data_IF_476158759993
#
_entry.id   IF_476158759993
#
_cell.length_a   1.000
_cell.length_b   1.000
_cell.length_c   1.000
_cell.angle_alpha   90.00
_cell.angle_beta   90.00
_cell.angle_gamma   90.00
#
_symmetry.space_group_name_H-M   'P 1'
#
loop_
_entity.id
_entity.type
_entity.pdbx_description
1 polymer ?
#
# COMPACT_ATOMS: atom_id res chain seq x y z
N UNK A 1 -0.69 -1.66 -15.95
CA UNK A 1 -1.58 -3.00 -15.63
C UNK A 1 -2.32 -3.21 -14.24
N UNK A 2 -1.30 -3.08 -13.06
CA UNK A 2 -1.88 -3.58 -11.31
C UNK A 2 -3.03 -2.49 -11.07
N UNK A 3 -2.46 -1.02 -11.42
CA UNK A 3 -4.31 -0.12 -11.27
C UNK A 3 -5.31 0.15 -11.19
N UNK A 4 -5.14 -0.14 -12.91
CA UNK A 4 -6.32 -0.61 -13.46
C UNK A 4 -7.52 -1.70 -12.97
N UNK A 5 -6.45 -3.04 -13.20
CA UNK A 5 -6.92 -4.68 -12.52
C UNK A 5 -7.38 -4.16 -10.88
N UNK A 6 -6.91 -3.82 -9.93
CA UNK A 6 -7.02 -3.14 -8.65
C UNK A 6 -8.21 -2.94 -8.98
N UNK A 7 -8.55 -1.34 -9.54
CA UNK A 7 -9.85 -0.94 -9.50
C UNK A 7 -10.73 -1.09 -9.89
N UNK A 8 -10.65 -2.41 -11.11
CA UNK A 8 -12.09 -3.31 -11.73
C UNK A 8 -12.19 -4.24 -10.50
N UNK A 9 -11.10 -4.59 -9.83
CA UNK A 9 -11.69 -5.88 -9.10
C UNK A 9 -12.27 -5.27 -7.68
N UNK A 10 -11.81 -3.73 -7.24
CA UNK A 10 -12.42 -3.04 -5.98
C UNK A 10 -13.50 -2.94 -6.38
N UNK A 11 -13.57 -2.17 -7.77
CA UNK A 11 -15.54 -1.55 -8.29
C UNK A 11 -16.27 -2.74 -8.08
N UNK A 12 -15.87 -4.09 -8.81
CA UNK A 12 -17.01 -5.14 -8.68
C UNK A 12 -17.26 -5.62 -7.22
N UNK A 13 -16.04 -5.66 -6.20
CA UNK A 13 -16.55 -5.81 -5.12
C UNK A 13 -17.38 -4.91 -3.92
N UNK A 14 -17.61 -4.08 -4.68
CA UNK A 14 -18.57 -2.74 -3.55
C UNK A 14 -19.80 -2.43 -4.28
N UNK A 15 -19.72 -3.47 -5.75
CA UNK A 15 -21.08 -3.59 -6.87
C UNK A 15 -21.20 -2.01 -7.53
N UNK A 16 -20.06 -1.49 -7.86
CA UNK A 16 -19.91 0.01 -8.44
C UNK A 16 -19.47 -0.32 -10.09
N UNK A 17 -20.76 0.04 -10.76
CA UNK A 17 -20.69 0.02 -12.60
C UNK A 17 -19.63 0.89 -12.93
N UNK A 18 -18.47 0.67 -13.54
CA UNK A 18 -17.01 1.52 -14.08
C UNK A 18 -16.83 0.84 -15.74
N UNK A 19 -16.58 1.82 -16.76
CA UNK A 19 -16.19 1.94 -17.88
C UNK A 19 -14.98 1.92 -17.86
N UNK A 20 -14.42 0.79 -17.72
CA UNK A 20 -12.67 0.31 -17.62
C UNK A 20 -11.65 1.32 -18.69
N UNK A 21 -12.42 0.86 -19.92
CA UNK A 21 -12.28 1.11 -21.24
C UNK A 21 -11.94 3.27 -21.07
N UNK A 22 -13.47 3.97 -20.66
CA UNK A 22 -13.66 5.33 -20.78
C UNK A 22 -12.27 5.98 -19.50
N UNK A 23 -12.06 4.73 -17.93
CA UNK A 23 -11.06 5.21 -16.89
C UNK A 23 -9.80 5.23 -17.65
N UNK A 24 -9.52 4.27 -18.43
CA UNK A 24 -8.33 4.47 -18.98
C UNK A 24 -7.47 5.15 -19.93
N UNK A 25 -8.65 6.03 -20.57
CA UNK A 25 -8.72 6.90 -21.91
C UNK A 25 -8.69 8.25 -20.47
N UNK A 26 -9.30 8.43 -19.56
CA UNK A 26 -9.24 9.72 -18.84
C UNK A 26 -7.86 9.83 -18.25
N UNK A 27 -7.58 8.84 -17.54
CA UNK A 27 -6.41 8.44 -16.68
C UNK A 27 -5.21 9.02 -18.10
N UNK A 28 -5.11 8.32 -19.30
CA UNK A 28 -3.96 8.95 -20.58
C UNK A 28 -3.78 9.99 -20.64
N UNK A 29 -5.87 10.82 -20.76
CA UNK A 29 -5.41 12.69 -21.07
C UNK A 29 -4.79 13.42 -19.96
N UNK A 30 -5.52 12.63 -18.86
CA UNK A 30 -4.65 13.34 -17.59
C UNK A 30 -3.40 13.68 -17.30
N UNK A 31 -2.40 12.47 -17.89
CA UNK A 31 -0.99 12.29 -17.89
C UNK A 31 -0.55 13.13 -18.77
N UNK A 32 -1.70 13.41 -20.22
CA UNK A 32 -0.52 14.36 -20.98
C UNK A 32 -0.99 15.22 -20.90
N UNK A 33 -1.89 16.07 -20.09
CA UNK A 33 -2.26 17.47 -19.91
C UNK A 33 -1.04 17.95 -19.10
N UNK A 34 -0.92 16.72 -17.68
CA UNK A 34 0.62 16.90 -16.82
C UNK A 34 1.54 17.61 -17.66
N UNK A 35 1.89 16.40 -18.04
CA UNK A 35 3.32 16.44 -19.14
C UNK A 35 3.32 17.27 -19.68
N UNK A 36 2.55 18.01 -20.52
CA UNK A 36 2.64 18.73 -21.50
C UNK A 36 2.59 20.60 -20.90
N UNK A 37 1.95 20.89 -19.81
CA UNK A 37 2.36 21.71 -18.71
C UNK A 37 3.85 21.78 -17.82
N UNK A 38 4.33 21.13 -18.07
CA UNK A 38 5.75 20.87 -17.54
C UNK A 38 6.80 21.46 -18.82
N UNK A 39 7.42 22.47 -18.53
CA UNK A 39 8.35 22.33 -19.81
C UNK A 39 9.41 21.98 -19.20
N UNK A 40 10.48 22.19 -20.10
CA UNK A 40 11.49 21.38 -20.04
C UNK A 40 12.34 21.29 -19.71
N UNK A 41 12.39 21.80 -18.50
CA UNK A 41 12.89 21.55 -16.95
C UNK A 41 12.79 20.30 -16.85
N UNK A 42 13.51 19.09 -16.03
CA UNK A 42 13.25 17.82 -15.82
C UNK A 42 12.14 18.14 -15.00
N UNK A 43 10.98 17.18 -15.43
CA UNK A 43 9.54 16.97 -14.91
C UNK A 43 9.69 16.42 -13.31
N UNK A 44 9.02 17.66 -12.64
CA UNK A 44 8.93 17.43 -11.10
C UNK A 44 8.26 15.72 -11.17
N UNK A 45 8.39 14.90 -10.36
CA UNK A 45 7.35 13.60 -9.23
C UNK A 45 6.33 14.29 -8.97
N UNK A 46 5.45 13.69 -9.45
CA UNK A 46 3.99 13.83 -8.64
C UNK A 46 3.14 13.00 -8.78
N UNK A 47 2.03 12.81 -7.99
CA UNK A 47 1.15 11.63 -7.53
C UNK A 47 -0.27 12.18 -8.19
N UNK A 48 -0.49 11.64 -9.80
CA UNK A 48 -1.77 11.58 -10.06
C UNK A 48 -2.72 10.68 -8.95
N UNK A 49 -3.97 10.86 -8.31
CA UNK A 49 -4.59 10.32 -7.68
C UNK A 49 -5.86 10.19 -8.11
N UNK A 50 -6.34 9.06 -8.42
CA UNK A 50 -8.03 8.71 -9.33
C UNK A 50 -8.80 8.01 -8.19
N UNK A 51 -9.89 9.11 -7.65
CA UNK A 51 -11.06 8.07 -7.12
C UNK A 51 -12.34 7.84 -8.16
N UNK A 52 -12.89 6.82 -7.52
CA UNK A 52 -14.24 6.52 -8.48
C UNK A 52 -14.95 6.20 -7.07
N UNK A 53 -16.21 6.71 -7.85
CA UNK A 53 -16.99 6.80 -6.05
C UNK A 53 -18.66 6.70 -7.27
N UNK A 54 -19.70 6.14 -6.61
CA UNK A 54 -21.13 5.74 -7.21
C UNK A 54 -22.02 6.79 -7.57
N UNK A 55 -21.31 8.29 -7.32
CA UNK A 55 -21.55 9.31 -8.20
C UNK A 55 -22.87 9.62 -7.40
N UNK A 56 -24.64 9.88 -8.14
CA UNK A 56 -25.32 10.40 -7.19
C UNK A 56 -26.54 9.49 -7.01
N UNK A 57 -26.77 9.54 -5.74
CA UNK A 57 -27.52 8.18 -5.32
C UNK A 57 -28.85 8.51 -4.52
N UNK A 58 -29.49 7.64 -4.51
CA UNK A 58 -30.96 7.52 -3.54
C UNK A 58 -30.77 8.10 -2.02
N UNK A 59 -31.85 8.12 -1.69
CA UNK A 59 -32.03 8.22 0.21
C UNK A 59 -30.93 7.63 0.62
N UNK A 60 -30.50 7.84 1.95
CA UNK A 60 -30.10 6.05 2.37
C UNK A 60 -28.35 6.05 2.05
N UNK A 61 -28.48 5.16 1.91
CA UNK A 61 -27.37 3.71 1.32
C UNK A 61 -27.69 3.78 -0.27
N UNK A 62 -28.80 3.64 -0.65
CA UNK A 62 -29.36 3.63 -1.88
C UNK A 62 -28.22 3.85 -3.06
N UNK A 63 -28.05 3.09 -3.87
CA UNK A 63 -27.98 3.17 -5.68
C UNK A 63 -29.22 3.01 -6.56
N UNK A 64 -29.49 4.14 -7.54
CA UNK A 64 -30.29 3.98 -8.68
C UNK A 64 -28.93 2.75 -9.68
N UNK A 65 -29.81 1.96 -10.07
CA UNK A 65 -29.44 1.06 -11.24
C UNK A 65 -28.81 2.13 -12.45
N UNK A 66 -29.21 2.94 -12.24
CA UNK A 66 -28.61 4.12 -13.40
C UNK A 66 -27.48 4.69 -12.92
N UNK A 67 -27.12 4.83 -12.12
CA UNK A 67 -26.15 5.76 -11.44
C UNK A 67 -25.08 5.81 -12.01
N UNK A 68 -24.11 6.59 -12.86
CA UNK A 68 -22.97 6.61 -13.66
C UNK A 68 -21.66 6.48 -11.96
N UNK A 69 -20.71 5.82 -12.29
CA UNK A 69 -20.13 5.98 -11.63
C UNK A 69 -18.81 7.70 -12.03
N UNK A 70 -18.95 8.44 -10.61
CA UNK A 70 -18.17 9.66 -10.69
C UNK A 70 -16.70 9.02 -10.36
N UNK A 71 -15.59 9.76 -11.45
CA UNK A 71 -14.30 9.62 -11.42
C UNK A 71 -13.73 11.39 -11.52
N UNK A 72 -12.98 11.08 -10.14
CA UNK A 72 -12.66 11.95 -9.78
C UNK A 72 -10.65 12.33 -9.54
N UNK A 73 -9.57 13.32 -10.50
CA UNK A 73 -8.81 13.01 -10.66
C UNK A 73 -7.76 14.39 -9.81
N UNK A 74 -6.95 14.34 -8.66
CA UNK A 74 -6.28 14.84 -8.16
C UNK A 74 -4.73 15.18 -8.36
N UNK A 75 -4.14 16.16 -8.63
CA UNK A 75 -2.81 16.06 -8.56
C UNK A 75 -1.99 16.73 -7.28
N UNK A 76 -0.91 15.87 -7.14
CA UNK A 76 -0.38 16.18 -5.44
C UNK A 76 1.34 16.19 -5.48
N UNK A 77 2.18 17.07 -5.04
CA UNK A 77 3.57 17.09 -5.30
C UNK A 77 4.14 15.40 -4.76
N UNK A 78 4.94 14.93 -5.11
CA UNK A 78 5.79 13.58 -4.86
C UNK A 78 6.36 13.78 -2.94
N UNK A 79 6.05 12.73 -2.23
CA UNK A 79 6.82 12.79 -0.89
C UNK A 79 8.08 12.87 -1.62
N UNK A 80 9.05 13.52 -1.34
CA UNK A 80 10.42 13.87 -1.57
C UNK A 80 11.84 13.10 -0.23
N UNK A 81 10.97 13.29 1.10
CA UNK A 81 11.07 12.53 1.81
C UNK A 81 11.92 11.08 1.80
N UNK A 82 10.15 10.80 0.75
CA UNK A 82 10.98 8.90 0.49
C UNK A 82 12.03 8.69 -0.13
N UNK A 83 12.45 9.69 -1.18
CA UNK A 83 13.92 9.07 -1.06
C UNK A 83 15.29 8.85 -0.51
N UNK A 84 15.18 9.80 0.76
CA UNK A 84 16.00 9.99 2.07
C UNK A 84 15.77 8.87 2.56
N UNK A 85 14.62 8.61 2.87
CA UNK A 85 14.10 7.09 3.69
C UNK A 85 14.22 6.11 2.51
N UNK A 86 14.31 5.69 1.74
CA UNK A 86 14.86 4.70 0.78
C UNK A 86 16.42 3.82 1.20
N UNK A 87 17.12 5.05 1.74
CA UNK A 87 18.24 4.68 2.10
C UNK A 87 18.81 4.70 3.30
N UNK A 88 17.79 5.02 4.39
CA UNK A 88 17.87 5.26 5.98
C UNK A 88 17.20 4.58 6.46
N UNK A 89 16.03 3.97 5.76
CA UNK A 89 15.06 3.25 6.27
C UNK A 89 13.98 3.69 6.74
N UNK A 90 13.18 3.23 7.82
CA UNK A 90 12.00 4.66 7.94
C UNK A 90 12.12 3.70 9.77
N UNK A 91 11.58 4.51 10.62
CA UNK A 91 11.20 4.17 12.09
C UNK A 91 10.06 4.23 12.28
N UNK A 92 9.46 3.22 12.68
CA UNK A 92 7.84 2.74 13.20
C UNK A 92 7.86 2.48 14.14
N UNK A 93 6.21 2.49 14.48
CA UNK A 93 5.33 1.51 15.93
C UNK A 93 4.60 1.06 15.44
N UNK A 94 4.18 -0.37 16.32
CA UNK A 94 3.31 -0.62 16.55
C UNK A 94 2.06 -0.18 16.65
N UNK A 95 1.31 0.45 15.78
CA UNK A 95 -0.18 0.81 16.33
C UNK A 95 -1.00 0.02 17.14
N UNK A 96 -1.59 1.35 18.25
CA UNK A 96 -2.81 0.54 19.17
C UNK A 96 -4.41 1.08 18.43
N UNK A 97 -4.32 1.36 17.19
CA UNK A 97 -5.57 1.28 17.02
C UNK A 97 -5.44 -0.19 16.39
N UNK A 98 -6.37 -1.06 16.20
CA UNK A 98 -6.86 -2.18 14.97
C UNK A 98 -7.70 -1.93 13.93
N UNK A 99 -7.78 -1.99 13.16
CA UNK A 99 -8.10 -3.12 11.79
C UNK A 99 -9.48 -3.65 12.17
N UNK A 100 -10.76 -3.03 11.93
CA UNK A 100 -11.86 -4.04 11.87
C UNK A 100 -11.68 -5.26 11.00
N UNK A 101 -12.30 -6.36 11.44
CA UNK A 101 -12.27 -7.52 10.23
C UNK A 101 -13.44 -7.31 9.73
N UNK A 102 -13.22 -7.46 8.29
CA UNK A 102 -14.84 -7.11 7.15
C UNK A 102 -14.25 -7.73 5.83
N UNK A 103 -14.20 -9.10 5.97
CA UNK A 103 -14.01 -9.81 4.72
C UNK A 103 -14.70 -9.57 3.41
N UNK A 104 -15.87 -8.99 3.46
CA UNK A 104 -16.33 -8.67 2.33
C UNK A 104 -15.71 -7.13 1.65
N UNK A 105 -14.97 -6.04 2.44
CA UNK A 105 -14.45 -5.29 2.27
C UNK A 105 -12.71 -5.27 2.37
N UNK A 106 -12.10 -6.83 2.45
CA UNK A 106 -10.72 -6.78 2.75
C UNK A 106 -10.27 -7.05 1.23
N UNK A 107 -8.90 -6.30 1.61
CA UNK A 107 -7.85 -6.08 -0.26
C UNK A 107 -8.27 -4.78 -0.51
N UNK A 108 -10.15 -4.59 -0.53
CA UNK A 108 -10.33 -3.30 -0.86
C UNK A 108 -9.38 -1.96 -0.67
N UNK A 109 -9.49 -1.39 -1.87
CA UNK A 109 -8.80 0.14 -1.40
C UNK A 109 -9.75 1.04 -1.36
N UNK A 110 -10.84 1.32 -0.69
CA UNK A 110 -12.24 1.75 -0.53
C UNK A 110 -11.88 3.21 0.48
N UNK A 111 -12.33 4.27 0.57
CA UNK A 111 -12.57 5.85 0.76
C UNK A 111 -12.63 5.70 2.35
N UNK A 112 -13.60 4.72 3.07
CA UNK A 112 -13.57 4.45 4.47
C UNK A 112 -12.34 4.17 5.41
N UNK A 113 -11.83 4.93 5.73
CA UNK A 113 -10.65 5.07 6.03
C UNK A 113 -10.14 5.58 7.90
N UNK A 114 -10.91 5.38 8.17
CA UNK A 114 -11.03 6.35 9.99
C UNK A 114 -10.51 5.72 10.84
N UNK A 115 -9.77 4.15 10.56
CA UNK A 115 -9.06 4.20 11.32
C UNK A 115 -7.81 3.97 10.90
N UNK A 116 -7.58 4.66 9.56
CA UNK A 116 -5.83 4.85 9.29
C UNK A 116 -5.13 6.37 9.74
N UNK A 117 -6.90 6.95 9.90
CA UNK A 117 -6.58 8.44 10.46
C UNK A 117 -6.13 8.45 11.57
N UNK A 118 -6.87 7.60 12.70
CA UNK A 118 -6.10 7.74 13.93
C UNK A 118 -5.37 6.75 14.38
N UNK A 119 -4.22 5.91 13.24
CA UNK A 119 -2.94 5.53 13.27
C UNK A 119 -2.24 7.10 12.68
N UNK A 120 -2.58 7.35 11.59
CA UNK A 120 -1.47 8.86 11.62
C UNK A 120 -1.59 9.39 12.60
N UNK A 121 -2.43 9.79 13.55
CA UNK A 121 -2.31 10.86 14.83
C UNK A 121 -1.37 10.25 15.49
N UNK A 122 -1.44 8.66 15.83
CA UNK A 122 -0.40 7.79 16.56
C UNK A 122 1.20 7.80 15.61
N UNK A 123 1.39 7.83 14.52
CA UNK A 123 2.19 8.03 13.92
C UNK A 123 3.48 9.17 14.24
N UNK A 124 2.17 10.30 13.96
CA UNK A 124 2.79 12.29 14.13
C UNK A 124 2.71 12.36 15.81
N UNK A 125 2.31 11.68 16.61
CA UNK A 125 2.47 12.12 18.29
C UNK A 125 3.71 11.13 18.57
N UNK A 126 3.86 10.22 18.22
CA UNK A 126 4.93 9.29 18.56
C UNK A 126 6.27 10.28 17.57
N UNK A 127 5.87 11.23 16.47
CA UNK A 127 7.36 11.43 15.69
C UNK A 127 8.16 10.18 14.85
N UNK A 128 7.31 9.31 14.64
CA UNK A 128 7.80 8.14 13.93
C UNK A 128 7.37 8.43 12.23
N UNK A 129 8.09 7.26 11.14
CA UNK A 129 7.42 7.90 9.71
C UNK A 129 6.23 6.83 9.26
N UNK A 130 5.92 5.71 10.21
CA UNK A 130 4.87 4.92 9.80
C UNK A 130 4.44 4.09 11.04
N UNK A 131 3.84 3.26 10.89
CA UNK A 131 3.15 2.44 11.78
C UNK A 131 3.38 1.06 11.69
N UNK A 132 3.17 -0.35 11.73
CA UNK A 132 2.86 -1.75 11.58
C UNK A 132 1.52 -1.77 12.84
N UNK A 133 0.70 -2.01 11.26
CA UNK A 133 -0.47 -1.84 12.08
C UNK A 133 -1.52 -3.73 11.95
N UNK A 134 -2.02 -3.98 13.10
CA UNK A 134 -2.51 -5.25 13.71
C UNK A 134 -3.92 -5.06 13.51
N UNK A 135 -5.06 -6.45 13.06
CA UNK A 135 -6.36 -6.38 12.83
C UNK A 135 -6.97 -6.52 14.97
N UNK A 136 -7.64 -6.65 14.87
CA UNK A 136 -8.58 -7.13 16.41
C UNK A 136 -8.13 -8.44 16.73
N UNK A 137 -7.43 -9.02 16.08
CA UNK A 137 -7.06 -10.82 16.53
C UNK A 137 -5.74 -10.77 16.70
N UNK A 138 -4.82 -9.29 16.96
CA UNK A 138 -3.55 -9.45 16.69
C UNK A 138 -2.86 -9.66 15.82
N UNK A 139 -3.16 -10.29 14.58
CA UNK A 139 -2.28 -10.64 13.51
C UNK A 139 -2.04 -9.05 12.63
N UNK A 140 -0.90 -9.14 12.03
CA UNK A 140 -0.37 -7.91 11.76
C UNK A 140 -0.85 -7.96 10.24
N UNK A 141 -1.16 -7.05 9.57
CA UNK A 141 -1.75 -6.95 7.95
C UNK A 141 -1.13 -6.17 7.61
N UNK A 142 -0.87 -4.88 7.87
CA UNK A 142 -0.20 -3.72 6.41
C UNK A 142 0.21 -2.74 7.71
N UNK A 143 1.04 -1.47 6.76
CA UNK A 143 1.23 -0.81 7.84
C UNK A 143 0.46 0.96 7.39
N UNK A 144 0.61 2.10 7.73
CA UNK A 144 -0.69 2.74 7.81
C UNK A 144 -1.12 3.12 6.58
N UNK A 145 0.13 3.12 5.66
CA UNK A 145 0.22 3.66 4.18
C UNK A 145 0.51 2.57 3.36
N UNK A 146 0.96 1.65 4.25
CA UNK A 146 1.49 0.60 2.97
C UNK A 146 1.50 -1.21 3.48
N UNK A 147 1.78 -2.01 2.66
CA UNK A 147 1.66 -3.39 2.98
C UNK A 147 3.00 -3.48 3.55
N UNK A 148 3.14 -4.64 4.35
CA UNK A 148 4.48 -5.14 4.22
C UNK A 148 4.66 -6.60 4.43
N UNK A 149 6.12 -6.81 4.62
CA UNK A 149 6.93 -7.66 4.20
C UNK A 149 7.93 -8.02 5.22
N UNK A 150 8.02 -8.92 5.14
CA UNK A 150 9.23 -9.29 6.35
C UNK A 150 10.15 -10.92 6.14
N UNK A 151 11.65 -10.14 6.41
CA UNK A 151 12.25 -11.75 5.94
C UNK A 151 12.63 -12.65 7.41
N UNK A 152 12.65 -13.56 6.76
CA UNK A 152 13.05 -14.92 8.12
C UNK A 152 13.58 -15.83 7.46
N UNK A 153 14.68 -16.51 8.26
CA UNK A 153 15.21 -17.78 7.67
C UNK A 153 15.23 -18.22 6.12
N UNK A 154 15.85 -16.93 5.61
CA UNK A 154 16.31 -16.55 3.99
C UNK A 154 15.10 -16.88 2.94
N UNK A 155 13.76 -16.62 3.90
CA UNK A 155 12.41 -16.72 3.36
C UNK A 155 11.35 -15.06 3.29
N UNK A 156 10.55 -14.82 2.04
CA UNK A 156 9.76 -13.66 2.36
C UNK A 156 8.49 -13.93 2.96
N UNK A 157 7.71 -13.22 3.72
CA UNK A 157 6.62 -13.36 4.75
C UNK A 157 5.91 -12.15 4.29
N UNK A 158 4.47 -12.22 3.90
CA UNK A 158 3.83 -11.11 4.09
C UNK A 158 2.15 -11.54 4.52
N UNK A 159 1.49 -10.84 5.16
CA UNK A 159 0.70 -10.82 5.55
C UNK A 159 -0.85 -11.21 4.70
N UNK A 160 -1.44 -12.25 5.15
CA UNK A 160 -2.99 -12.11 4.34
C UNK A 160 -3.61 -10.91 5.12
N UNK A 161 -4.93 -10.86 3.36
CA UNK A 161 -5.50 -10.09 3.32
C UNK A 161 -6.60 -10.31 3.58
N UNK A 162 -7.42 -11.84 4.05
CA UNK A 162 -8.53 -12.10 4.01
C UNK A 162 -9.63 -11.37 5.17
N UNK A 163 -9.44 -10.91 5.93
CA UNK A 163 -10.15 -10.52 7.26
C UNK A 163 -9.92 -8.82 7.00
N UNK A 164 -9.17 -8.18 5.97
CA UNK A 164 -8.52 -6.54 6.62
C UNK A 164 -7.47 -6.26 5.50
N UNK A 165 -7.35 -5.20 5.77
CA UNK A 165 -6.21 -4.25 4.84
C UNK A 165 -6.33 -4.12 3.19
N UNK A 166 -5.52 -3.68 2.31
CA UNK A 166 -5.42 -3.05 1.01
C UNK A 166 -4.86 -3.93 0.50
N UNK A 167 -5.07 -5.03 -0.57
CA UNK A 167 -4.12 -5.55 -1.26
C UNK A 167 -3.62 -4.33 -2.47
N UNK A 168 -2.32 -4.33 -2.16
CA UNK A 168 -1.30 -3.21 -2.79
C UNK A 168 -1.14 -3.31 -4.00
N UNK A 169 -1.26 -2.70 -5.19
CA UNK A 169 -0.39 -2.70 -6.71
C UNK A 169 1.03 -3.04 -6.05
N UNK A 170 1.43 -2.56 -5.59
CA UNK A 170 3.36 -3.03 -5.40
C UNK A 170 3.60 -4.11 -4.61
N UNK A 171 2.34 -4.54 -3.26
CA UNK A 171 2.48 -5.78 -3.05
C UNK A 171 1.96 -7.26 -4.06
N UNK A 172 1.01 -6.77 -4.68
CA UNK A 172 0.89 -8.13 -5.51
C UNK A 172 1.93 -8.19 -6.54
N UNK A 173 2.54 -7.25 -7.65
CA UNK A 173 3.97 -7.26 -8.16
C UNK A 173 4.85 -8.20 -7.76
N UNK A 174 5.34 -7.77 -6.03
CA UNK A 174 6.20 -8.49 -5.70
C UNK A 174 5.96 -9.79 -5.62
N UNK A 175 4.64 -10.46 -4.80
CA UNK A 175 4.05 -11.57 -4.86
C UNK A 175 4.51 -12.29 -6.15
N UNK A 176 3.91 -12.14 -7.27
CA UNK A 176 3.70 -12.57 -8.53
C UNK A 176 5.37 -12.76 -9.03
N UNK A 177 5.75 -11.84 -8.79
CA UNK A 177 7.10 -12.29 -9.12
C UNK A 177 8.12 -12.67 -8.68
N UNK A 178 8.01 -13.08 -6.94
CA UNK A 178 8.75 -13.89 -6.33
C UNK A 178 7.92 -15.35 -6.66
N UNK A 179 7.07 -15.88 -6.98
CA UNK A 179 6.38 -16.98 -7.26
C UNK A 179 6.51 -17.25 -8.66
N UNK A 180 6.64 -16.02 -9.35
CA UNK A 180 7.07 -16.86 -10.98
C UNK A 180 8.80 -17.24 -10.85
N UNK A 181 9.46 -16.85 -9.92
CA UNK A 181 11.15 -17.10 -9.99
C UNK A 181 11.10 -18.22 -8.88
N UNK A 182 10.43 -18.96 -8.63
CA UNK A 182 10.34 -19.91 -7.37
C UNK A 182 10.90 -19.81 -6.06
N UNK A 183 10.69 -18.32 -6.11
CA UNK A 183 11.68 -17.77 -4.66
C UNK A 183 10.57 -18.03 -3.22
N UNK A 184 11.20 -18.82 -2.07
CA UNK A 184 9.99 -18.47 -1.39
C UNK A 184 9.39 -17.59 -0.41
N UNK A 185 7.94 -17.52 -1.12
CA UNK A 185 7.02 -16.59 -0.62
C UNK A 185 6.07 -17.48 0.75
N UNK A 186 5.93 -16.91 1.49
CA UNK A 186 4.71 -17.51 2.15
C UNK A 186 3.33 -16.03 2.74
N UNK A 187 2.22 -16.10 2.26
CA UNK A 187 1.42 -15.47 2.68
C UNK A 187 0.26 -15.83 3.95
N UNK A 188 0.41 -15.19 4.86
CA UNK A 188 -0.42 -16.14 5.90
C UNK A 188 -0.39 -14.67 7.03
N UNK A 189 -0.87 -15.42 8.33
CA UNK A 189 -1.36 -15.02 9.90
C UNK A 189 -0.32 -14.86 9.89
N UNK A 190 0.06 -13.97 10.71
CA UNK A 190 1.32 -13.70 11.67
C UNK A 190 1.04 -12.41 12.97
N UNK A 191 1.53 -12.78 13.91
CA UNK A 191 1.48 -11.67 14.85
C UNK A 191 2.97 -11.30 15.26
N UNK A 192 3.10 -10.21 16.02
CA UNK A 192 3.90 -9.15 15.98
C UNK A 192 5.59 -10.12 16.56
N UNK A 193 5.32 -11.39 17.28
CA UNK A 193 6.86 -12.20 17.34
C UNK A 193 7.11 -12.50 15.83
N UNK A 194 6.96 -12.58 15.20
CA UNK A 194 7.67 -12.68 13.64
C UNK A 194 8.71 -11.87 13.38
N UNK A 195 8.27 -10.23 13.27
CA UNK A 195 9.12 -9.03 13.15
C UNK A 195 10.16 -8.95 14.28
N UNK A 196 10.18 -9.76 15.50
CA UNK A 196 11.15 -9.59 16.88
C UNK A 196 12.25 -10.82 16.02
N UNK A 197 11.69 -11.40 15.58
CA UNK A 197 12.63 -12.82 14.82
C UNK A 197 13.08 -12.26 13.41
N UNK A 198 12.52 -12.16 12.49
CA UNK A 198 13.10 -11.17 10.83
C UNK A 198 14.29 -10.84 11.57
N UNK A 199 15.06 -10.68 10.06
CA UNK A 199 16.16 -10.27 9.25
C UNK A 199 16.16 -9.11 8.95
N UNK A 200 15.05 -8.89 8.34
CA UNK A 200 14.52 -7.73 7.68
C UNK A 200 13.16 -7.30 7.41
N UNK A 201 12.59 -5.96 7.53
CA UNK A 201 11.55 -5.77 7.22
C UNK A 201 11.49 -4.57 6.53
N UNK A 202 10.19 -4.75 5.54
CA UNK A 202 10.13 -3.45 4.57
C UNK A 202 8.49 -2.86 4.17
N UNK A 203 8.10 -1.68 4.22
CA UNK A 203 6.74 -1.49 3.79
C UNK A 203 6.95 -1.07 2.22
N UNK A 204 5.79 -1.65 1.70
CA UNK A 204 5.47 -0.68 0.10
C UNK A 204 4.47 -0.62 -0.24
N UNK A 205 4.63 0.45 -1.29
CA UNK A 205 3.11 1.21 -1.78
C UNK A 205 3.75 1.95 -2.65
N UNK A 206 2.60 2.04 -3.89
CA UNK A 206 3.14 2.76 -5.18
C UNK A 206 3.81 4.41 -5.58
N UNK A 207 4.19 4.75 -4.37
CA UNK A 207 4.66 6.06 -4.44
C UNK A 207 6.28 5.48 -3.62
N UNK A 208 6.79 4.95 -2.44
CA UNK A 208 7.65 4.59 -2.09
C UNK A 208 8.29 2.91 -2.71
N UNK A 209 7.83 2.69 -3.43
CA UNK A 209 8.43 1.38 -3.79
C UNK A 209 7.97 0.13 -2.64
N UNK A 210 9.54 -0.15 -2.55
CA UNK A 210 10.35 -0.89 -1.33
C UNK A 210 11.13 -0.24 -0.61
N UNK A 211 10.45 0.38 0.68
CA UNK A 211 10.96 1.28 1.60
C UNK A 211 11.87 0.30 2.80
N UNK A 212 12.57 0.06 3.20
CA UNK A 212 13.20 -0.52 4.41
C UNK A 212 12.58 0.10 5.78
N UNK A 213 12.07 -0.83 6.63
CA UNK A 213 12.31 -0.32 8.24
C UNK A 213 13.65 -0.75 9.00
N UNK A 214 14.26 0.90 9.35
CA UNK A 214 15.34 0.51 10.38
C UNK A 214 14.73 0.07 11.65
N UNK A 215 13.83 0.73 12.25
CA UNK A 215 13.22 0.04 13.65
C UNK A 215 11.99 -0.02 13.84
N UNK A 216 11.45 -0.67 14.56
CA UNK A 216 9.99 -0.69 15.11
C UNK A 216 10.55 -0.84 16.54
N UNK A 217 9.68 0.03 17.03
CA UNK A 217 9.11 0.22 18.38
C UNK A 217 8.44 -0.81 18.65
N UNK A 218 8.54 -1.39 19.38
CA UNK A 218 7.42 -2.52 20.12
C UNK A 218 6.93 -2.26 20.59
N UNK A 219 5.10 -2.88 21.27
CA UNK A 219 4.01 -2.32 22.38
C UNK A 219 5.16 -2.17 23.83
N UNK A 220 5.84 -3.16 23.91
CA UNK A 220 6.20 -2.99 25.37
C UNK A 220 7.34 -2.11 25.35
N UNK A 221 7.72 -1.12 24.64
CA UNK A 221 8.43 -0.09 24.35
C UNK A 221 9.85 -0.40 23.86
N UNK A 222 9.99 -1.48 23.96
CA UNK A 222 11.38 -2.32 23.13
C UNK A 222 12.16 -2.20 21.80
N UNK A 223 12.78 -1.93 21.59
CA UNK A 223 13.16 -1.49 19.66
C UNK A 223 13.78 -3.34 19.26
N UNK A 224 13.03 -3.39 17.98
CA UNK A 224 14.16 -3.98 17.14
C UNK A 224 14.48 -2.99 15.81
N UNK A 225 15.77 -3.15 15.63
CA UNK A 225 16.80 -2.82 14.39
C UNK A 225 16.93 -3.71 13.34
N UNK A 226 16.83 -3.13 12.33
CA UNK A 226 17.40 -4.07 10.97
C UNK A 226 18.44 -3.21 10.35
N UNK A 227 19.16 -4.26 9.18
CA UNK A 227 20.19 -3.75 8.21
C UNK A 227 19.05 -3.42 7.45
N UNK A 228 19.14 -2.02 6.84
CA UNK A 228 18.31 -1.61 5.84
C UNK A 228 19.16 -1.79 4.40
N UNK A 229 20.44 -2.28 4.26
CA UNK A 229 21.06 -2.83 3.12
C UNK A 229 21.38 -4.23 2.97
N UNK A 230 20.63 -4.98 3.95
CA UNK A 230 20.97 -6.38 3.45
C UNK A 230 20.53 -7.16 2.69
N UNK A 231 21.24 -8.01 1.77
CA UNK A 231 20.83 -8.45 0.48
C UNK A 231 19.57 -9.26 0.05
N UNK A 232 18.48 -9.13 0.81
CA UNK A 232 17.59 -9.38 0.73
C UNK A 232 16.56 -8.37 0.54
N UNK A 233 16.91 -7.30 0.98
CA UNK A 233 16.39 -5.70 0.52
C UNK A 233 16.80 -5.63 -0.77
N UNK A 234 18.08 -5.56 -1.00
CA UNK A 234 18.59 -5.08 -2.46
C UNK A 234 17.98 -5.99 -3.59
N UNK A 235 17.77 -7.22 -3.14
CA UNK A 235 17.29 -7.89 -4.51
C UNK A 235 15.74 -7.61 -4.57
N UNK A 236 15.24 -7.25 -3.40
CA UNK A 236 13.38 -7.44 -3.11
C UNK A 236 12.87 -5.94 -3.94
N UNK A 237 14.15 -4.61 -4.27
CA UNK A 237 14.16 -3.40 -4.95
C UNK A 237 14.38 -3.91 -5.80
N UNK A 238 15.53 -4.45 -6.63
CA UNK A 238 15.96 -4.81 -7.88
C UNK A 238 14.72 -5.15 -8.54
N UNK A 239 14.12 -6.49 -8.04
CA UNK A 239 13.00 -7.68 -8.30
C UNK A 239 11.83 -6.18 -8.67
N UNK A 240 11.41 -5.52 -7.91
CA UNK A 240 10.39 -4.76 -8.18
C UNK A 240 10.47 -3.80 -9.32
N UNK A 241 11.78 -3.25 -9.91
CA UNK A 241 12.12 -2.43 -11.12
C UNK A 241 12.16 -3.21 -12.17
N UNK A 242 12.81 -4.98 -11.98
CA UNK A 242 12.40 -5.13 -13.36
C UNK A 242 10.98 -5.47 -13.57
N UNK A 243 10.47 -5.84 -12.41
CA UNK A 243 9.06 -6.16 -12.66
C UNK A 243 7.92 -5.09 -12.95
N UNK A 244 8.57 -3.37 -13.18
CA UNK A 244 7.91 -2.25 -13.75
C UNK A 244 8.29 -2.17 -15.14
N UNK A 245 9.52 -2.64 -15.50
CA UNK A 245 9.72 -2.60 -17.06
C UNK A 245 9.03 -3.60 -17.73
N UNK A 246 8.51 -4.52 -17.71
CA UNK A 246 8.08 -5.52 -18.21
C UNK A 246 6.27 -5.45 -18.11
#
# INVERSE_FOLDING_TARGET
>A
PYHISRLEHDAAAIKLNIDIRALEAAIAEQVKTIKSGSGDNASPKYVLKVHVSGGQAGRGYARSEDSEALIRFSQHPYPVHYDSLANEGATVICAQTRLAIQPLLAGVKHMNRLEQVLIKHEVDDAGVHDAIVCDTQDNIIEASAGNVFFYLNEQWYTPSLKGSGVNGVVRQCLIDSLLNDNCSLHVGEYDLSYLRKASAVVITNALMGVMPVQKIQMPDFSYVDFDVRSDAIVALKTRLQTALQN
#
